data_IF_537599396042
#
_entry.id   IF_537599396042
#
_cell.length_a   1.000
_cell.length_b   1.000
_cell.length_c   1.000
_cell.angle_alpha   90.00
_cell.angle_beta   90.00
_cell.angle_gamma   90.00
#
_symmetry.space_group_name_H-M   'P 1'
#
loop_
_entity.id
_entity.type
_entity.pdbx_description
1 polymer ?
#
# COMPACT_ATOMS: atom_id res chain seq x y z
N UNK A 1 15.42 16.85 68.29
CA UNK A 1 15.15 16.39 66.85
C UNK A 1 15.25 17.64 65.54
N UNK A 2 17.06 17.10 65.67
CA UNK A 2 17.84 17.44 64.32
C UNK A 2 17.34 17.32 63.19
N UNK A 3 17.15 18.25 62.34
CA UNK A 3 16.80 17.98 60.86
C UNK A 3 17.87 18.03 60.14
N UNK A 4 18.35 16.63 59.86
CA UNK A 4 19.19 16.22 58.63
C UNK A 4 19.02 17.23 56.78
N UNK A 5 20.13 17.32 56.70
CA UNK A 5 20.34 18.70 55.79
C UNK A 5 20.18 17.17 54.44
N UNK A 6 19.36 17.52 53.53
CA UNK A 6 19.29 16.05 52.29
C UNK A 6 20.40 16.01 51.08
N UNK A 7 21.83 16.53 52.01
CA UNK A 7 22.80 16.78 50.33
C UNK A 7 24.09 15.43 50.66
N UNK A 8 23.55 14.95 51.52
CA UNK A 8 24.74 13.47 51.64
C UNK A 8 24.66 12.19 50.91
N UNK A 9 24.04 12.55 49.65
CA UNK A 9 24.31 11.44 48.65
C UNK A 9 25.40 11.31 48.06
N UNK A 10 26.61 10.66 47.50
CA UNK A 10 27.53 9.84 46.88
C UNK A 10 27.19 9.53 45.80
N UNK A 11 26.19 10.05 45.13
CA UNK A 11 25.44 9.56 43.76
C UNK A 11 25.81 10.59 42.48
N UNK A 12 26.84 10.68 41.83
CA UNK A 12 26.97 11.68 40.83
C UNK A 12 25.38 12.06 40.03
N UNK A 13 25.19 13.38 40.77
CA UNK A 13 24.02 14.48 39.58
C UNK A 13 24.77 14.73 38.45
N UNK A 14 24.14 14.05 37.53
CA UNK A 14 24.04 14.47 35.95
C UNK A 14 25.15 13.82 35.22
N UNK A 15 24.78 12.64 35.00
CA UNK A 15 25.40 12.31 33.32
C UNK A 15 24.21 11.79 32.87
N UNK A 16 23.50 12.35 32.56
CA UNK A 16 22.37 12.04 31.18
C UNK A 16 23.65 12.38 29.92
N UNK A 17 23.54 11.05 29.64
CA UNK A 17 24.50 11.13 28.13
C UNK A 17 23.27 12.14 27.71
N UNK A 18 23.73 13.23 26.59
CA UNK A 18 22.73 13.82 25.82
C UNK A 18 22.94 13.17 24.90
N UNK A 19 22.52 11.76 24.51
CA UNK A 19 22.56 11.80 22.82
C UNK A 19 21.46 13.16 22.28
N UNK A 20 23.43 13.31 21.52
CA UNK A 20 23.51 14.43 20.46
C UNK A 20 22.27 13.53 19.21
N UNK A 21 21.01 14.35 18.95
CA UNK A 21 20.18 14.24 17.97
C UNK A 21 21.48 14.61 17.04
N UNK A 22 21.61 13.25 16.01
CA UNK A 22 22.45 12.88 15.25
C UNK A 22 22.08 14.55 14.18
N UNK A 23 23.13 15.43 13.99
CA UNK A 23 22.68 16.69 13.38
C UNK A 23 22.53 16.18 11.66
N UNK A 24 21.13 16.63 11.04
CA UNK A 24 21.03 16.53 9.57
C UNK A 24 22.05 16.73 9.40
N UNK A 25 22.22 15.95 7.83
CA UNK A 25 23.08 15.94 7.10
C UNK A 25 22.97 17.06 6.09
N UNK A 26 23.79 18.15 5.74
CA UNK A 26 23.57 19.04 5.61
C UNK A 26 23.03 18.92 3.62
N UNK A 27 22.38 19.57 3.38
CA UNK A 27 21.88 19.00 1.77
C UNK A 27 23.54 19.40 0.61
N UNK A 28 23.03 18.06 0.03
CA UNK A 28 24.38 18.28 -1.13
C UNK A 28 24.10 19.41 -1.96
N UNK A 29 25.04 19.93 -2.55
CA UNK A 29 25.59 21.22 -3.73
C UNK A 29 25.28 20.23 -4.69
N UNK A 30 24.89 20.67 -6.13
CA UNK A 30 25.28 20.99 -7.70
C UNK A 30 26.76 20.39 -8.05
N UNK A 31 27.18 19.43 -8.09
CA UNK A 31 28.02 19.04 -8.44
C UNK A 31 28.71 19.50 -10.06
N UNK A 32 27.68 19.92 -11.26
CA UNK A 32 27.73 20.43 -12.31
C UNK A 32 26.57 20.28 -13.26
N UNK A 33 26.17 21.00 -14.66
CA UNK A 33 25.03 20.25 -15.55
C UNK A 33 25.82 19.76 -16.38
N UNK A 34 25.32 18.30 -17.20
CA UNK A 34 25.96 17.99 -18.21
C UNK A 34 24.52 17.87 -18.95
N UNK A 35 24.09 17.97 -20.58
CA UNK A 35 23.38 16.97 -21.06
C UNK A 35 22.17 17.70 -20.55
N UNK A 36 21.88 19.08 -19.97
CA UNK A 36 20.24 19.57 -19.17
C UNK A 36 19.99 18.80 -17.83
N UNK A 37 21.09 18.20 -17.68
CA UNK A 37 20.86 17.00 -16.01
C UNK A 37 21.50 17.81 -15.42
N UNK A 38 21.46 17.93 -14.03
CA UNK A 38 22.23 18.74 -12.54
C UNK A 38 22.33 17.22 -11.88
N UNK A 39 24.11 17.57 -11.79
CA UNK A 39 24.33 16.06 -11.44
C UNK A 39 24.57 16.58 -9.98
N UNK A 40 24.24 15.50 -8.85
CA UNK A 40 24.93 15.62 -7.27
C UNK A 40 25.99 14.79 -6.73
N UNK A 41 27.51 14.63 -6.83
CA UNK A 41 28.60 13.59 -6.97
C UNK A 41 28.45 13.01 -5.61
N UNK A 42 28.00 11.66 -4.93
CA UNK A 42 27.96 11.08 -3.83
C UNK A 42 29.45 10.58 -3.44
N UNK A 43 30.31 10.52 -4.31
CA UNK A 43 31.93 10.24 -4.11
C UNK A 43 31.81 8.90 -2.62
N UNK A 44 32.11 9.04 -1.93
CA UNK A 44 32.23 7.47 -1.00
C UNK A 44 30.91 7.29 -0.11
N UNK A 45 30.29 8.21 -0.29
CA UNK A 45 29.07 8.25 1.02
C UNK A 45 28.30 7.23 0.11
N UNK A 46 27.32 5.94 0.62
CA UNK A 46 26.34 5.32 -0.32
C UNK A 46 25.06 6.31 0.34
N UNK A 47 24.98 7.55 0.59
CA UNK A 47 23.72 8.18 0.82
C UNK A 47 24.36 9.58 0.74
N UNK A 48 22.62 9.95 0.22
CA UNK A 48 22.76 11.59 -0.06
C UNK A 48 21.10 12.35 0.61
N UNK A 49 21.78 13.84 1.20
CA UNK A 49 20.38 14.53 1.04
C UNK A 49 20.40 15.80 0.11
N UNK A 50 19.30 16.06 -0.43
CA UNK A 50 18.93 17.00 -1.25
C UNK A 50 18.04 17.86 -0.52
N UNK A 51 18.04 19.42 -1.28
CA UNK A 51 17.24 20.18 -0.81
C UNK A 51 16.08 20.42 -2.25
N UNK A 52 14.81 20.19 -2.13
CA UNK A 52 13.84 20.33 -3.18
C UNK A 52 13.86 21.48 -3.71
N UNK A 53 13.85 22.39 -2.73
CA UNK A 53 13.50 24.15 -3.39
C UNK A 53 14.68 24.62 -3.74
N UNK A 54 15.88 24.02 -3.73
CA UNK A 54 17.42 24.44 -4.26
C UNK A 54 17.42 23.62 -5.76
N UNK A 55 16.92 22.28 -5.82
CA UNK A 55 16.99 21.31 -6.92
C UNK A 55 16.37 21.53 -8.03
N UNK A 56 16.59 21.79 -9.25
CA UNK A 56 16.29 21.74 -10.46
C UNK A 56 15.34 20.97 -11.09
N UNK A 57 14.72 21.03 -11.85
CA UNK A 57 13.49 20.37 -12.40
C UNK A 57 14.30 18.66 -12.95
N UNK A 58 15.29 18.54 -13.34
CA UNK A 58 16.50 17.26 -13.82
C UNK A 58 17.53 17.05 -12.95
N UNK A 59 17.32 16.22 -12.08
CA UNK A 59 18.39 15.76 -10.95
C UNK A 59 19.07 14.36 -11.61
N UNK A 60 19.99 14.02 -11.20
CA UNK A 60 20.86 13.03 -11.52
C UNK A 60 21.94 12.52 -10.28
N UNK A 61 22.23 11.56 -10.09
CA UNK A 61 23.35 11.06 -9.34
C UNK A 61 24.99 10.30 -9.89
N UNK A 62 25.76 10.68 -9.59
CA UNK A 62 26.92 10.19 -10.24
C UNK A 62 28.11 10.00 -8.83
N UNK A 63 28.81 8.93 -9.19
CA UNK A 63 30.34 8.92 -8.01
C UNK A 63 31.02 10.24 -7.89
N UNK A 64 31.81 10.61 -9.08
CA UNK A 64 32.14 11.95 -9.27
C UNK A 64 31.51 12.62 -10.27
N UNK A 65 32.06 13.74 -10.82
CA UNK A 65 31.71 14.57 -11.54
C UNK A 65 32.99 15.68 -12.06
N UNK A 66 33.33 15.07 -13.43
CA UNK A 66 34.88 16.35 -13.89
C UNK A 66 33.92 17.13 -15.14
N UNK A 67 35.08 17.63 -15.94
CA UNK A 67 34.64 18.59 -17.02
C UNK A 67 34.53 17.65 -18.20
N UNK A 68 34.39 16.34 -18.06
CA UNK A 68 33.96 15.19 -19.04
C UNK A 68 32.48 14.99 -18.45
N UNK A 69 32.19 15.15 -17.27
CA UNK A 69 30.63 14.83 -17.03
C UNK A 69 30.95 14.34 -15.77
N UNK A 70 29.94 12.78 -15.86
CA UNK A 70 29.78 12.18 -14.95
C UNK A 70 30.26 11.43 -14.85
N UNK A 71 31.37 10.25 -13.62
CA UNK A 71 31.25 9.36 -13.90
C UNK A 71 30.89 8.36 -13.00
N UNK A 72 30.50 6.69 -13.21
CA UNK A 72 30.13 6.06 -12.63
C UNK A 72 31.14 4.96 -12.30
N UNK A 73 31.35 4.38 -10.74
CA UNK A 73 31.83 3.61 -10.67
C UNK A 73 31.28 2.40 -9.70
N UNK A 74 31.93 0.18 -10.23
CA UNK A 74 31.23 0.00 -10.01
C UNK A 74 31.32 -0.57 -8.32
N UNK A 75 31.73 0.02 -7.35
CA UNK A 75 31.77 0.16 -6.31
C UNK A 75 31.49 1.24 -5.20
N UNK A 76 30.54 2.07 -6.00
CA UNK A 76 30.02 3.06 -5.02
C UNK A 76 28.71 3.14 -5.44
N UNK A 77 27.87 2.62 -4.65
CA UNK A 77 26.20 2.78 -5.12
C UNK A 77 25.51 3.83 -4.25
N UNK A 78 24.91 4.82 -4.57
CA UNK A 78 24.21 5.73 -3.80
C UNK A 78 22.66 4.64 -3.24
N UNK A 79 22.71 4.25 -2.09
CA UNK A 79 21.80 3.47 -1.71
C UNK A 79 20.55 4.16 -1.37
N UNK A 80 21.08 5.31 -0.41
CA UNK A 80 20.01 6.29 0.68
C UNK A 80 19.86 7.64 0.15
N UNK A 81 18.51 7.97 -0.28
CA UNK A 81 18.36 9.55 -0.67
C UNK A 81 17.60 9.80 0.28
N UNK A 82 17.53 11.09 1.14
CA UNK A 82 16.55 11.93 1.79
C UNK A 82 16.51 13.35 0.88
N UNK A 83 14.86 13.52 0.73
CA UNK A 83 14.48 14.49 -0.37
C UNK A 83 13.85 15.76 1.28
N UNK A 84 14.11 17.13 1.60
CA UNK A 84 13.84 17.64 2.71
C UNK A 84 13.36 18.67 1.77
N UNK A 85 12.72 19.90 2.35
CA UNK A 85 12.42 21.07 1.80
C UNK A 85 10.92 21.23 2.38
N UNK A 86 10.05 22.78 1.55
CA UNK A 86 8.66 22.74 1.64
C UNK A 86 8.10 22.70 0.45
N UNK A 87 6.87 22.10 0.52
CA UNK A 87 5.92 22.48 -1.40
C UNK A 87 5.94 24.15 -1.60
N UNK A 88 6.39 24.15 -2.58
CA UNK A 88 6.01 25.61 -3.63
C UNK A 88 5.48 25.36 -5.47
N UNK A 89 5.06 24.58 -5.21
CA UNK A 89 4.88 24.05 -6.74
C UNK A 89 5.65 23.73 -7.37
N UNK A 90 7.10 23.21 -7.25
CA UNK A 90 8.05 22.89 -7.58
C UNK A 90 8.12 21.34 -8.01
N UNK A 91 8.88 21.51 -9.46
CA UNK A 91 8.60 19.77 -9.92
C UNK A 91 10.16 19.48 -10.01
N UNK A 92 10.46 18.25 -9.05
CA UNK A 92 12.00 18.21 -9.22
C UNK A 92 11.56 15.90 -9.32
N UNK A 93 11.89 16.14 -11.01
CA UNK A 93 12.55 14.68 -11.38
C UNK A 93 13.80 14.17 -10.88
N UNK A 94 13.79 13.25 -10.04
CA UNK A 94 14.82 12.12 -9.58
C UNK A 94 15.01 11.11 -10.47
N UNK A 95 15.99 10.78 -11.22
CA UNK A 95 16.74 9.94 -12.40
C UNK A 95 17.34 9.01 -11.19
N UNK A 96 16.69 7.93 -10.85
CA UNK A 96 17.39 6.93 -9.69
C UNK A 96 18.09 6.35 -10.35
N UNK A 97 19.37 6.32 -11.28
CA UNK A 97 20.35 5.83 -12.08
C UNK A 97 21.35 6.55 -11.24
N UNK A 98 22.49 5.24 -11.13
CA UNK A 98 23.26 5.12 -10.68
C UNK A 98 24.80 4.29 -11.56
N UNK A 99 24.25 3.68 -12.19
CA UNK A 99 25.20 2.70 -13.25
C UNK A 99 25.44 2.63 -14.56
N UNK A 100 25.92 3.99 -14.90
CA UNK A 100 26.61 3.72 -16.30
C UNK A 100 25.64 4.03 -17.36
N UNK A 101 24.05 3.94 -17.57
CA UNK A 101 23.38 4.29 -18.52
C UNK A 101 23.47 6.12 -18.26
N UNK A 102 22.86 6.79 -19.79
CA UNK A 102 22.26 8.10 -19.80
C UNK A 102 20.78 7.94 -19.23
N UNK A 103 20.59 8.99 -18.27
CA UNK A 103 19.52 9.39 -18.18
C UNK A 103 18.52 9.32 -18.81
N UNK A 104 17.19 8.88 -18.60
CA UNK A 104 16.10 8.85 -19.44
C UNK A 104 14.91 8.60 -18.82
N UNK A 105 13.31 8.31 -18.60
CA UNK A 105 12.27 8.11 -17.94
C UNK A 105 12.40 6.75 -17.94
N UNK A 106 12.78 6.06 -18.57
CA UNK A 106 12.88 4.66 -18.84
C UNK A 106 13.79 3.80 -18.50
N UNK A 107 14.63 3.80 -17.78
CA UNK A 107 16.13 3.40 -17.50
C UNK A 107 16.03 2.43 -16.06
N UNK A 108 16.29 1.36 -16.35
CA UNK A 108 15.89 0.62 -14.82
C UNK A 108 17.57 0.05 -14.66
N UNK A 109 17.48 -0.34 -13.56
CA UNK A 109 18.72 -0.75 -13.09
C UNK A 109 19.39 0.96 -12.12
N UNK A 110 18.51 1.22 -10.85
CA UNK A 110 18.55 1.73 -9.51
C UNK A 110 19.11 1.19 -8.57
N UNK A 111 20.40 1.95 -7.74
CA UNK A 111 20.62 1.06 -6.60
C UNK A 111 20.14 2.07 -5.20
N UNK A 112 19.53 2.57 -5.35
CA UNK A 112 18.64 3.40 -4.34
C UNK A 112 17.28 2.72 -3.69
N UNK A 113 18.03 2.04 -2.21
CA UNK A 113 17.35 0.60 -1.59
C UNK A 113 16.28 1.72 -0.51
N UNK A 114 16.77 2.98 0.03
CA UNK A 114 15.90 3.93 0.32
C UNK A 114 15.85 5.04 0.03
N UNK A 115 14.30 5.56 0.09
CA UNK A 115 13.71 7.08 -0.14
C UNK A 115 12.89 7.12 0.93
N UNK A 116 13.85 8.52 1.64
CA UNK A 116 13.27 9.57 2.64
C UNK A 116 12.82 10.75 2.31
N UNK A 117 11.35 11.06 2.53
CA UNK A 117 10.84 12.56 2.17
C UNK A 117 10.29 12.91 3.12
N UNK A 118 10.81 14.01 3.57
CA UNK A 118 10.22 14.86 4.38
C UNK A 118 10.27 16.56 4.05
N UNK A 119 9.17 16.42 3.55
CA UNK A 119 8.57 17.92 3.31
C UNK A 119 7.62 18.21 4.23
N UNK A 120 7.39 20.00 4.11
CA UNK A 120 6.35 20.31 4.91
C UNK A 120 5.58 21.42 4.10
N UNK A 121 4.43 21.40 4.25
CA UNK A 121 3.29 22.27 3.40
C UNK A 121 3.71 23.92 4.07
N UNK A 122 3.01 24.48 3.23
CA UNK A 122 2.68 26.06 2.98
C UNK A 122 0.99 25.58 3.13
N UNK A 123 0.65 26.29 4.58
CA UNK A 123 -0.34 26.29 4.99
C UNK A 123 -1.98 26.46 4.79
N UNK A 124 -1.72 25.90 3.52
CA UNK A 124 -3.12 25.49 2.16
C UNK A 124 -3.79 24.41 2.61
N UNK A 125 -3.18 23.36 3.06
CA UNK A 125 -3.68 22.07 3.29
C UNK A 125 -4.44 21.30 2.20
N UNK A 126 -4.44 22.01 1.00
CA UNK A 126 -5.03 21.31 -0.24
C UNK A 126 -3.97 20.17 -0.59
N UNK A 127 -5.15 19.22 -1.36
CA UNK A 127 -3.78 18.14 -2.89
C UNK A 127 -3.69 18.99 -4.24
N UNK A 128 -2.39 19.12 -4.52
CA UNK A 128 -2.27 19.28 -5.72
C UNK A 128 -1.67 18.00 -6.03
N UNK A 129 -2.45 18.09 -7.47
CA UNK A 129 -1.99 16.96 -8.46
C UNK A 129 -1.07 17.08 -9.19
N UNK A 130 -0.13 17.83 -8.93
CA UNK A 130 1.42 18.04 -9.28
C UNK A 130 2.14 17.61 -8.57
N UNK A 131 2.14 17.00 -6.83
CA UNK A 131 2.35 16.66 -6.06
C UNK A 131 3.12 14.95 -5.97
N UNK A 132 2.95 14.82 -7.27
CA UNK A 132 3.72 13.35 -7.52
C UNK A 132 5.28 13.26 -7.51
N UNK A 133 5.69 12.52 -6.72
CA UNK A 133 7.14 12.14 -6.75
C UNK A 133 6.67 10.85 -7.65
N UNK A 134 7.04 11.48 -8.86
CA UNK A 134 7.24 10.29 -10.04
C UNK A 134 8.29 9.11 -9.45
N UNK A 135 8.30 8.24 -8.98
CA UNK A 135 9.43 6.84 -8.52
C UNK A 135 9.69 6.65 -9.90
N UNK A 136 9.66 7.14 -11.03
CA UNK A 136 10.08 6.02 -12.72
C UNK A 136 11.59 6.16 -12.06
N UNK A 137 12.17 4.83 -12.63
CA UNK A 137 13.46 4.14 -12.17
C UNK A 137 13.97 3.70 -10.82
N UNK A 138 13.00 3.93 -9.93
CA UNK A 138 13.15 3.32 -8.17
C UNK A 138 13.17 1.61 -8.53
N UNK A 139 13.28 0.80 -9.15
CA UNK A 139 13.57 -0.55 -9.35
C UNK A 139 14.44 -1.49 -8.63
N UNK A 140 14.69 -0.42 -7.81
CA UNK A 140 15.84 -1.23 -6.43
C UNK A 140 15.28 -0.80 -5.01
N UNK A 141 14.29 0.31 -5.14
CA UNK A 141 13.59 0.70 -3.88
C UNK A 141 13.09 -0.31 -2.99
N UNK A 142 13.57 -0.37 -2.02
CA UNK A 142 12.85 -1.42 -1.09
C UNK A 142 12.07 -0.74 0.37
N UNK A 143 12.30 0.64 0.82
CA UNK A 143 11.51 1.13 1.37
C UNK A 143 11.59 3.31 1.34
N UNK A 144 9.95 3.37 1.27
CA UNK A 144 10.13 4.92 1.40
C UNK A 144 9.42 5.06 2.46
N UNK A 145 9.96 6.21 3.02
CA UNK A 145 9.96 6.48 4.50
C UNK A 145 9.48 8.20 4.46
N UNK A 146 8.62 8.54 4.02
CA UNK A 146 7.26 9.85 4.15
C UNK A 146 7.31 10.64 5.18
N UNK A 147 7.85 9.35 7.22
CA UNK A 147 7.11 9.55 8.24
C UNK A 147 6.93 10.96 8.93
N UNK A 148 8.43 11.83 8.32
CA UNK A 148 8.38 13.17 9.01
C UNK A 148 7.77 14.20 7.86
N UNK A 149 7.14 13.91 6.87
CA UNK A 149 6.42 15.24 5.84
C UNK A 149 5.35 15.11 6.72
N UNK A 150 5.03 16.43 6.56
CA UNK A 150 3.51 17.08 6.81
C UNK A 150 2.66 17.45 6.06
N UNK A 151 3.47 18.20 4.60
CA UNK A 151 2.80 17.58 3.04
C UNK A 151 2.74 16.65 2.98
N UNK A 152 0.82 16.48 2.07
CA UNK A 152 0.27 15.13 1.19
C UNK A 152 1.34 15.11 0.00
N UNK A 153 1.44 13.59 0.41
CA UNK A 153 2.16 12.78 -0.79
C UNK A 153 1.57 11.95 -1.88
N UNK A 154 1.93 12.66 -3.20
CA UNK A 154 1.34 11.99 -3.93
C UNK A 154 2.16 10.86 -4.73
N UNK A 155 2.12 9.56 -4.65
CA UNK A 155 3.02 8.64 -4.35
C UNK A 155 2.77 7.10 -5.09
N UNK A 156 3.06 7.22 -6.37
CA UNK A 156 2.82 6.24 -7.20
C UNK A 156 3.79 5.02 -7.45
N UNK A 157 3.86 3.92 -7.14
CA UNK A 157 4.73 2.62 -6.93
C UNK A 157 4.46 1.88 -7.92
N UNK A 158 3.31 2.17 -9.17
CA UNK A 158 2.47 0.99 -9.88
C UNK A 158 3.55 1.77 -11.27
N UNK A 159 4.29 0.33 -11.76
CA UNK A 159 4.38 0.85 -13.30
C UNK A 159 3.75 0.66 -14.13
N UNK A 160 3.50 1.71 -15.09
CA UNK A 160 2.43 1.82 -16.40
C UNK A 160 2.86 2.75 -17.37
N UNK A 161 3.35 2.06 -18.79
CA UNK A 161 3.99 2.58 -20.10
C UNK A 161 3.57 1.45 -21.07
N UNK A 162 2.45 1.03 -21.25
CA UNK A 162 2.01 0.74 -22.90
C UNK A 162 0.58 0.51 -23.25
N UNK A 163 0.19 1.53 -23.89
CA UNK A 163 -1.24 1.70 -24.70
C UNK A 163 -2.10 0.34 -24.48
N UNK A 164 -2.85 0.01 -23.98
CA UNK A 164 -3.45 -0.93 -24.51
C UNK A 164 -4.59 -1.51 -23.75
N UNK A 165 -5.19 -2.63 -23.91
CA UNK A 165 -6.52 -2.51 -23.00
C UNK A 165 -6.01 -3.59 -21.64
N UNK A 166 -4.69 -4.13 -21.97
CA UNK A 166 -3.98 -4.85 -20.55
C UNK A 166 -3.35 -4.15 -19.76
N UNK A 167 -3.96 -3.03 -19.12
CA UNK A 167 -3.03 -2.16 -18.21
C UNK A 167 -2.97 -3.20 -16.75
N UNK A 168 -1.33 -3.87 -16.78
CA UNK A 168 -0.96 -4.57 -15.58
C UNK A 168 -0.59 -3.15 -14.54
N UNK A 169 -1.45 -3.28 -13.76
CA UNK A 169 -0.68 -2.08 -12.34
C UNK A 169 0.29 -3.12 -11.98
N UNK A 170 1.54 -2.93 -12.40
CA UNK A 170 2.02 -3.55 -11.53
C UNK A 170 3.55 -3.06 -10.66
N UNK A 171 4.24 -3.33 -10.14
CA UNK A 171 5.50 -3.39 -8.92
C UNK A 171 6.49 -2.37 -9.86
N UNK A 172 6.95 -1.07 -9.71
CA UNK A 172 8.09 -0.54 -10.44
C UNK A 172 9.12 -1.42 -9.33
N UNK A 173 8.82 -1.87 -8.66
CA UNK A 173 10.15 -2.49 -7.58
C UNK A 173 9.44 -3.86 -7.56
N UNK A 174 10.45 -5.11 -8.19
CA UNK A 174 10.40 -6.43 -6.88
C UNK A 174 9.90 -6.42 -5.32
N UNK A 175 11.57 -5.74 -4.74
CA UNK A 175 12.15 -5.01 -4.24
C UNK A 175 11.11 -4.51 -2.45
N UNK A 176 10.30 -3.82 -3.32
CA UNK A 176 9.38 -2.74 -2.34
C UNK A 176 8.95 -3.73 -0.95
N UNK A 177 8.63 -2.77 0.04
CA UNK A 177 8.61 -3.67 1.17
C UNK A 177 7.71 -3.21 2.36
N UNK A 178 8.09 -1.57 2.26
CA UNK A 178 7.90 -1.04 3.28
C UNK A 178 7.09 0.84 2.13
N UNK A 179 6.20 1.29 3.12
CA UNK A 179 5.63 2.27 2.34
C UNK A 179 4.97 2.85 3.27
N UNK A 180 6.14 3.89 4.11
CA UNK A 180 5.64 5.27 5.26
C UNK A 180 5.24 6.72 4.73
N UNK A 181 4.05 7.05 5.31
CA UNK A 181 4.17 8.33 4.71
C UNK A 181 3.47 9.58 6.40
N UNK A 182 3.61 10.61 6.14
CA UNK A 182 3.54 11.74 7.36
C UNK A 182 2.06 11.91 7.71
N UNK A 183 1.84 13.24 8.22
CA UNK A 183 0.40 13.46 8.33
C UNK A 183 0.25 14.55 7.61
N UNK A 184 0.42 13.93 6.17
CA UNK A 184 -0.34 14.88 4.94
C UNK A 184 -1.80 14.11 4.83
N UNK A 185 -2.12 14.44 3.39
CA UNK A 185 -3.76 13.83 2.78
C UNK A 185 -2.74 13.36 1.94
N UNK A 186 -2.66 11.95 2.01
CA UNK A 186 -1.61 11.19 1.29
C UNK A 186 -2.31 10.55 0.19
N UNK A 187 -1.53 9.99 -1.10
CA UNK A 187 -2.24 8.93 -2.06
C UNK A 187 -0.97 8.47 -2.42
N UNK A 188 -1.17 6.70 -2.21
CA UNK A 188 -0.43 5.91 -2.29
C UNK A 188 -1.15 4.68 -3.29
N UNK A 189 -0.23 4.23 -3.91
CA UNK A 189 -0.38 3.25 -4.88
C UNK A 189 0.68 2.36 -4.94
N UNK A 190 0.06 0.45 -4.78
CA UNK A 190 1.05 -0.28 -4.76
C UNK A 190 0.44 -0.94 -5.34
N UNK A 191 1.61 -2.33 -5.66
CA UNK A 191 1.30 -3.52 -6.71
C UNK A 191 1.83 -5.00 -5.91
N UNK A 192 1.52 -5.78 -6.02
CA UNK A 192 2.24 -7.24 -5.57
C UNK A 192 2.51 -8.25 -6.89
N UNK A 193 2.23 -7.38 -8.19
CA UNK A 193 2.33 -7.41 -9.09
C UNK A 193 3.72 -7.39 -9.56
N UNK A 194 5.12 -8.82 -10.05
CA UNK A 194 6.21 -8.03 -10.45
C UNK A 194 5.98 -7.67 -11.97
N UNK A 195 6.47 -6.43 -12.33
CA UNK A 195 6.52 -5.59 -14.07
C UNK A 195 7.71 -6.59 -14.33
N UNK A 196 7.41 -6.78 -15.76
CA UNK A 196 7.87 -7.95 -16.86
C UNK A 196 9.04 -7.24 -17.06
N UNK A 197 9.28 -5.92 -17.24
CA UNK A 197 10.32 -4.99 -17.53
C UNK A 197 11.74 -5.31 -16.52
N UNK A 198 11.34 -5.55 -15.55
CA UNK A 198 11.76 -5.98 -14.62
C UNK A 198 13.18 -7.17 -14.82
N UNK A 199 12.71 -8.16 -15.66
CA UNK A 199 12.98 -8.93 -16.25
C UNK A 199 14.10 -8.89 -17.08
N UNK A 200 14.58 -7.14 -17.58
CA UNK A 200 15.59 -7.12 -18.10
C UNK A 200 16.74 -6.37 -17.49
N UNK A 201 16.53 -6.55 -16.13
CA UNK A 201 17.60 -5.81 -14.91
C UNK A 201 18.31 -7.61 -14.33
N UNK A 202 19.63 -8.01 -14.62
CA UNK A 202 19.90 -9.19 -14.39
C UNK A 202 19.95 -9.73 -12.71
N UNK A 203 19.72 -8.16 -11.73
CA UNK A 203 19.47 -8.31 -10.42
C UNK A 203 18.22 -8.50 -9.92
N UNK A 204 16.95 -8.35 -11.09
CA UNK A 204 15.71 -8.03 -10.69
C UNK A 204 15.26 -9.50 -11.50
N UNK A 205 15.93 -10.01 -12.59
CA UNK A 205 15.26 -11.11 -13.58
C UNK A 205 14.55 -12.16 -12.37
N UNK A 206 13.26 -12.68 -12.80
CA UNK A 206 12.44 -13.62 -12.00
C UNK A 206 12.32 -13.33 -10.65
N UNK A 207 12.75 -12.01 -10.03
CA UNK A 207 11.82 -11.69 -8.68
C UNK A 207 10.82 -11.59 -8.54
N UNK A 208 10.19 -11.78 -7.40
CA UNK A 208 8.72 -11.75 -7.18
C UNK A 208 8.37 -10.30 -5.77
N UNK A 209 7.75 -10.25 -6.33
CA UNK A 209 6.81 -8.89 -5.28
C UNK A 209 7.17 -9.68 -3.22
N UNK A 210 7.64 -9.07 -3.08
CA UNK A 210 7.29 -9.82 -1.66
C UNK A 210 6.41 -8.67 -0.78
N UNK A 211 5.68 -9.10 0.37
CA UNK A 211 4.42 -8.81 1.21
C UNK A 211 5.29 -7.24 1.23
N UNK A 212 4.20 -6.24 0.80
CA UNK A 212 4.33 -4.62 1.35
C UNK A 212 3.60 -4.41 2.79
N UNK A 213 3.77 -3.46 3.34
CA UNK A 213 3.31 -2.92 4.47
C UNK A 213 3.14 -1.59 4.01
N UNK A 214 2.08 -1.01 3.88
CA UNK A 214 1.84 0.71 3.68
C UNK A 214 1.78 1.36 5.20
N UNK A 215 1.61 2.17 5.92
CA UNK A 215 1.85 2.93 7.22
C UNK A 215 1.26 4.11 7.13
N UNK A 216 0.48 4.68 6.68
CA UNK A 216 0.08 6.05 6.40
C UNK A 216 0.01 7.02 7.75
N UNK A 217 -0.03 8.19 7.99
CA UNK A 217 0.03 8.66 9.31
C UNK A 217 -1.92 9.17 9.37
N UNK A 218 -1.47 10.57 9.72
CA UNK A 218 -2.86 11.43 10.23
C UNK A 218 -3.11 12.17 8.86
N UNK A 219 -4.50 12.07 8.29
CA UNK A 219 -4.65 12.45 6.65
C UNK A 219 -6.47 12.19 6.38
N UNK A 220 -6.15 12.93 4.76
CA UNK A 220 -7.29 11.94 4.48
C UNK A 220 -6.78 11.08 3.60
N UNK A 221 -6.21 10.04 3.76
CA UNK A 221 -5.10 9.59 3.12
C UNK A 221 -5.88 8.23 1.92
N UNK A 222 -5.39 8.47 0.83
CA UNK A 222 -5.75 7.11 -0.53
C UNK A 222 -4.76 6.02 -0.59
N UNK A 223 -5.32 5.17 -0.18
CA UNK A 223 -4.41 4.17 -0.44
C UNK A 223 -5.13 3.00 -1.41
N UNK A 224 -4.25 2.59 -3.04
CA UNK A 224 -4.83 1.71 -3.68
C UNK A 224 -3.98 0.07 -3.94
N UNK A 225 -4.44 -0.52 -3.33
CA UNK A 225 -3.39 -2.00 -3.51
C UNK A 225 -3.74 -2.70 -4.43
N UNK A 226 -2.91 -3.21 -5.50
CA UNK A 226 -3.21 -4.33 -6.37
C UNK A 226 -2.52 -5.90 -5.91
N UNK A 227 -3.39 -6.80 -5.87
CA UNK A 227 -2.78 -8.38 -5.20
C UNK A 227 -2.91 -9.42 -6.00
N UNK A 228 -1.64 -10.38 -6.07
CA UNK A 228 -1.26 -11.48 -6.72
C UNK A 228 -0.63 -12.09 -6.43
N UNK A 229 0.98 -11.49 -6.05
CA UNK A 229 1.91 -12.41 -5.81
C UNK A 229 2.48 -12.54 -4.54
N UNK A 230 1.77 -11.58 -3.31
CA UNK A 230 2.20 -11.35 -2.21
C UNK A 230 1.10 -10.65 -1.32
N UNK A 231 0.74 -11.14 0.01
CA UNK A 231 -0.31 -10.32 1.14
C UNK A 231 -0.10 -8.57 0.97
N UNK A 232 -0.84 -7.48 1.37
CA UNK A 232 -0.68 -6.60 1.76
C UNK A 232 -1.12 -6.53 2.86
N UNK A 233 -0.54 -5.56 3.95
CA UNK A 233 -0.66 -4.83 5.02
C UNK A 233 -0.89 -3.18 5.15
N UNK A 234 -1.77 -2.63 5.37
CA UNK A 234 -2.33 -1.28 5.39
C UNK A 234 -2.84 -1.01 6.94
N UNK A 235 -1.35 -0.14 7.23
CA UNK A 235 -2.78 1.28 8.14
C UNK A 235 -2.64 2.71 7.51
N UNK A 236 -3.92 2.55 8.02
CA UNK A 236 -4.60 3.79 7.25
C UNK A 236 -4.38 5.14 7.89
N UNK A 237 -3.83 5.36 9.28
CA UNK A 237 -3.69 5.75 10.28
C UNK A 237 -4.85 6.54 11.22
N UNK A 238 -4.98 7.99 10.96
CA UNK A 238 -6.52 8.81 11.58
C UNK A 238 -6.63 9.98 10.20
N UNK A 239 -8.23 9.84 10.51
CA UNK A 239 -8.91 11.05 9.68
C UNK A 239 -9.85 10.13 8.86
N UNK A 240 -10.07 10.69 7.68
CA UNK A 240 -10.94 10.30 6.72
C UNK A 240 -10.50 9.57 5.42
N UNK A 241 -10.30 8.12 5.88
CA UNK A 241 -9.28 7.48 4.68
C UNK A 241 -9.97 6.35 3.77
N UNK A 242 -9.56 6.03 2.41
CA UNK A 242 -10.36 5.72 1.23
C UNK A 242 -8.78 4.42 1.17
N UNK A 243 -9.49 2.97 1.72
CA UNK A 243 -8.50 2.16 0.83
C UNK A 243 -9.20 1.17 -0.20
N UNK A 244 -8.94 0.96 -1.09
CA UNK A 244 -9.47 0.10 -1.86
C UNK A 244 -8.42 -0.44 -2.58
N UNK A 245 -9.16 -2.08 -2.55
CA UNK A 245 -8.03 -3.32 -3.45
C UNK A 245 -8.53 -4.07 -4.08
N UNK A 246 -7.79 -4.38 -5.33
CA UNK A 246 -7.69 -5.15 -6.31
C UNK A 246 -7.03 -6.74 -6.67
N UNK A 247 -8.01 -7.13 -6.35
CA UNK A 247 -7.03 -9.02 -6.17
C UNK A 247 -7.41 -9.19 -8.05
N UNK A 248 -6.06 -9.81 -8.22
CA UNK A 248 -6.04 -10.69 -9.36
C UNK A 248 -5.55 -12.43 -8.98
N UNK A 249 -5.86 -13.06 -10.38
CA UNK A 249 -5.50 -14.45 -9.84
C UNK A 249 -4.72 -14.62 -10.05
N UNK A 250 -3.97 -15.32 -8.76
CA UNK A 250 -2.32 -15.69 -9.07
C UNK A 250 -1.63 -16.46 -9.87
N UNK A 251 -0.96 -16.97 -10.34
CA UNK A 251 -0.35 -17.52 -11.17
C UNK A 251 0.75 -18.61 -10.35
N UNK A 252 0.66 -19.75 -11.00
CA UNK A 252 2.04 -20.62 -10.55
C UNK A 252 3.08 -20.55 -10.33
N UNK A 253 3.56 -20.31 -11.09
CA UNK A 253 5.05 -19.55 -11.61
C UNK A 253 5.78 -18.06 -10.18
N UNK A 254 4.25 -17.74 -9.63
CA UNK A 254 4.94 -17.25 -8.07
C UNK A 254 3.88 -17.33 -7.02
N UNK A 255 3.28 -18.50 -6.81
CA UNK A 255 2.64 -18.81 -5.79
C UNK A 255 2.53 -20.22 -5.72
N UNK A 256 3.76 -20.35 -4.76
CA UNK A 256 3.93 -21.59 -4.01
C UNK A 256 4.16 -21.21 -2.53
N UNK A 257 3.00 -21.11 -1.90
CA UNK A 257 3.29 -21.56 -0.80
C UNK A 257 3.24 -23.03 -0.62
N UNK A 258 3.80 -23.75 0.48
CA UNK A 258 4.03 -24.77 0.13
C UNK A 258 2.44 -25.51 0.80
N UNK A 259 1.35 -25.12 0.71
CA UNK A 259 0.57 -25.66 1.40
C UNK A 259 -0.53 -25.68 -0.13
N UNK A 260 -0.32 -25.31 -1.23
CA UNK A 260 -1.24 -25.40 -2.44
C UNK A 260 -2.32 -24.69 -2.85
N UNK A 261 -2.23 -23.22 -1.77
CA UNK A 261 -2.78 -22.65 -2.13
C UNK A 261 -2.61 -20.64 -2.93
N UNK A 262 -2.76 -20.78 -3.74
CA UNK A 262 -2.78 -19.84 -4.88
C UNK A 262 -3.50 -18.13 -3.86
N UNK A 263 -3.74 -18.33 -2.96
CA UNK A 263 -4.28 -16.66 -2.17
C UNK A 263 -3.42 -16.35 -1.49
N UNK A 264 -3.39 -14.90 -1.75
CA UNK A 264 -2.94 -13.79 -0.82
C UNK A 264 -4.03 -13.17 -0.61
N UNK A 265 -4.05 -12.36 0.57
CA UNK A 265 -4.99 -11.22 1.11
C UNK A 265 -4.65 -10.09 1.74
N UNK A 266 -5.33 -8.82 2.64
CA UNK A 266 -4.95 -7.76 2.79
C UNK A 266 -5.02 -7.83 4.39
N UNK A 267 -4.71 -7.38 5.26
CA UNK A 267 -4.99 -6.95 6.45
C UNK A 267 -5.03 -5.66 6.78
N UNK A 268 -5.75 -4.69 6.85
CA UNK A 268 -6.48 -3.57 7.49
C UNK A 268 -6.25 -3.23 8.79
N UNK A 269 -5.98 -1.98 8.86
CA UNK A 269 -6.03 -1.41 10.10
C UNK A 269 -6.59 0.12 9.73
N UNK A 270 -8.34 0.81 9.82
CA UNK A 270 -8.85 1.50 9.13
C UNK A 270 -7.95 3.04 10.25
N UNK A 271 -8.45 3.05 10.98
CA UNK A 271 -8.13 3.93 12.40
C UNK A 271 -8.87 4.91 12.97
N UNK A 272 -8.70 5.94 13.45
CA UNK A 272 -9.74 6.46 13.54
C UNK A 272 -10.37 7.65 12.78
N UNK A 273 -11.80 7.30 12.48
CA UNK A 273 -12.21 8.46 11.76
C UNK A 273 -13.00 7.99 10.23
N UNK A 274 -13.66 8.67 9.67
CA UNK A 274 -14.81 8.56 9.01
C UNK A 274 -13.91 7.23 7.58
N UNK A 275 -14.11 5.76 7.77
CA UNK A 275 -12.99 5.13 7.15
C UNK A 275 -13.45 4.14 5.56
N UNK A 276 -13.06 4.37 4.53
CA UNK A 276 -14.00 3.89 3.49
C UNK A 276 -12.92 2.81 2.64
N UNK A 277 -13.61 1.31 3.24
CA UNK A 277 -13.35 -0.07 1.97
C UNK A 277 -13.77 -0.41 1.04
N UNK A 278 -12.81 -0.29 -0.16
CA UNK A 278 -13.44 -0.64 -1.13
C UNK A 278 -12.63 -2.03 -2.00
N UNK A 279 -13.46 -2.66 -2.28
CA UNK A 279 -12.71 -3.70 -2.40
C UNK A 279 -13.81 -4.84 -4.09
N UNK A 280 -13.48 -5.46 -4.94
CA UNK A 280 -14.19 -6.41 -5.99
C UNK A 280 -12.90 -6.97 -6.71
N UNK A 281 -13.33 -8.26 -7.01
CA UNK A 281 -13.66 -9.74 -5.98
C UNK A 281 -12.31 -9.51 -4.92
N UNK A 282 -12.27 -10.93 -3.88
CA UNK A 282 -11.63 -10.95 -3.27
C UNK A 282 -11.17 -12.36 -3.20
N UNK A 283 -12.04 -13.21 -3.23
CA UNK A 283 -11.76 -14.63 -3.41
C UNK A 283 -11.03 -15.58 -4.85
N UNK A 284 -10.40 -14.53 -6.14
CA UNK A 284 -10.31 -14.93 -6.96
C UNK A 284 -9.34 -15.98 -7.09
N UNK A 285 -8.77 -16.61 -6.26
CA UNK A 285 -8.09 -18.39 -6.00
C UNK A 285 -8.84 -18.94 -4.91
N UNK A 286 -9.94 -19.39 -4.95
CA UNK A 286 -11.43 -19.67 -4.44
C UNK A 286 -10.73 -21.39 -4.96
N UNK A 287 -10.87 -22.44 -3.97
CA UNK A 287 -10.54 -24.02 -4.78
C UNK A 287 -11.82 -24.79 -3.84
N UNK A 288 -12.71 -24.71 -4.80
CA UNK A 288 -14.33 -25.65 -4.40
C UNK A 288 -13.92 -27.03 -4.63
N UNK A 289 -12.83 -27.48 -4.91
CA UNK A 289 -12.34 -28.70 -5.23
C UNK A 289 -12.86 -30.05 -4.59
N UNK A 290 -12.64 -29.41 -2.81
CA UNK A 290 -13.40 -30.40 -1.63
C UNK A 290 -13.28 -29.08 -0.59
N UNK A 291 -13.89 -29.89 0.64
CA UNK A 291 -14.10 -29.04 1.40
C UNK A 291 -12.76 -28.15 2.50
N UNK A 292 -11.52 -29.20 2.51
CA UNK A 292 -10.43 -28.98 2.94
C UNK A 292 -9.74 -27.86 1.77
N UNK A 293 -9.46 -28.27 0.37
CA UNK A 293 -9.70 -27.14 0.26
C UNK A 293 -9.86 -25.50 0.04
N UNK A 294 -11.42 -25.60 0.09
CA UNK A 294 -12.42 -24.32 0.35
C UNK A 294 -11.65 -23.41 1.27
N UNK A 295 -11.86 -24.02 2.44
CA UNK A 295 -11.73 -23.51 4.06
C UNK A 295 -9.77 -22.95 3.58
N UNK A 296 -9.40 -23.91 2.80
CA UNK A 296 -7.41 -23.06 3.02
C UNK A 296 -7.32 -22.22 2.18
N UNK A 297 -8.12 -21.74 1.23
CA UNK A 297 -8.78 -20.71 -0.02
C UNK A 297 -8.74 -19.61 1.25
N UNK A 298 -10.13 -19.82 1.46
CA UNK A 298 -10.85 -19.33 2.26
C UNK A 298 -9.59 -17.94 3.16
N UNK A 299 -9.43 -19.36 3.90
CA UNK A 299 -8.04 -18.41 4.77
C UNK A 299 -6.88 -17.44 4.13
N UNK A 300 -6.77 -17.78 2.82
CA UNK A 300 -5.72 -17.17 1.78
C UNK A 300 -6.35 -16.02 1.66
N UNK A 301 -7.37 -16.01 0.91
CA UNK A 301 -7.47 -15.12 -0.01
C UNK A 301 -9.06 -14.01 0.59
N UNK A 302 -9.09 -13.92 1.89
CA UNK A 302 -10.12 -12.93 3.06
C UNK A 302 -9.36 -11.71 2.90
N UNK A 303 -9.76 -10.44 3.36
CA UNK A 303 -9.54 -9.24 3.85
C UNK A 303 -9.23 -9.14 4.90
N UNK A 304 -8.54 -8.92 6.16
CA UNK A 304 -9.65 -8.85 7.69
C UNK A 304 -9.23 -7.73 7.88
N UNK A 305 -9.93 -6.84 8.78
CA UNK A 305 -10.09 -5.57 9.15
C UNK A 305 -9.89 -6.21 10.36
N UNK A 306 -8.88 -4.99 11.27
CA UNK A 306 -8.68 -5.25 13.06
C UNK A 306 -9.27 -4.36 13.81
N UNK A 307 -9.68 -3.47 12.95
CA UNK A 307 -10.26 -1.98 14.23
C UNK A 307 -11.81 -1.82 13.41
N UNK A 308 -12.35 -2.52 12.79
CA UNK A 308 -13.72 -1.89 12.37
C UNK A 308 -14.63 -1.30 13.21
N UNK A 309 -15.45 -0.09 13.09
CA UNK A 309 -16.24 0.39 14.07
C UNK A 309 -17.24 1.56 13.09
N UNK A 310 -18.28 0.18 13.69
CA UNK A 310 -19.62 0.75 12.81
C UNK A 310 -20.53 1.91 12.55
N UNK A 311 -19.55 3.14 13.73
CA UNK A 311 -19.80 4.13 13.51
C UNK A 311 -19.52 5.25 12.36
N UNK A 312 -18.00 4.78 11.93
CA UNK A 312 -17.35 5.73 11.14
C UNK A 312 -16.97 4.85 9.86
N UNK A 313 -16.56 3.42 10.00
CA UNK A 313 -16.42 2.44 8.91
C UNK A 313 -17.50 1.91 8.07
N UNK A 314 -16.66 2.16 6.41
CA UNK A 314 -18.11 1.70 5.50
C UNK A 314 -17.29 1.21 4.48
N UNK A 315 -17.87 -0.04 4.26
CA UNK A 315 -17.62 -1.08 3.28
C UNK A 315 -17.96 -0.83 1.42
N UNK A 316 -17.14 -1.21 1.18
CA UNK A 316 -17.92 -0.75 -0.44
C UNK A 316 -17.51 -2.18 -1.26
N UNK A 317 -18.57 -2.62 -2.08
CA UNK A 317 -18.33 -3.41 -3.19
C UNK A 317 -18.16 -2.92 -4.16
N UNK A 318 -16.92 -2.87 -4.81
CA UNK A 318 -16.91 -1.96 -6.53
C UNK A 318 -17.44 -0.76 -6.26
N UNK A 319 -18.28 -0.61 -7.29
CA UNK A 319 -19.35 0.62 -7.55
C UNK A 319 -20.79 0.42 -7.02
N UNK A 320 -20.64 -0.20 -6.20
CA UNK A 320 -21.55 -0.57 -5.45
C UNK A 320 -22.41 0.86 -4.77
N UNK A 321 -23.82 1.07 -4.29
CA UNK A 321 -24.25 2.12 -3.82
C UNK A 321 -24.74 1.04 -3.05
N UNK A 322 -25.42 2.13 -1.55
CA UNK A 322 -25.93 1.79 -0.40
C UNK A 322 -27.50 1.07 -0.77
N UNK A 323 -27.89 0.40 -0.45
CA UNK A 323 -28.91 -0.42 -0.22
C UNK A 323 -29.84 -1.26 0.80
N UNK A 324 -30.16 -0.70 1.42
CA UNK A 324 -31.00 -1.80 2.85
C UNK A 324 -30.93 -3.21 2.20
N UNK A 325 -31.79 -2.97 1.44
CA UNK A 325 -31.84 -4.74 0.85
C UNK A 325 -30.75 -5.16 0.11
N UNK A 326 -29.87 -4.40 0.25
CA UNK A 326 -28.90 -5.57 -0.96
C UNK A 326 -28.13 -6.46 0.31
N UNK A 327 -28.58 -5.82 1.35
CA UNK A 327 -27.50 -7.05 2.37
C UNK A 327 -28.55 -7.26 3.51
N UNK A 328 -28.25 -8.33 4.24
CA UNK A 328 -28.68 -9.53 4.90
C UNK A 328 -28.38 -9.48 6.12
N UNK A 329 -28.72 -9.96 7.13
CA UNK A 329 -27.63 -10.66 8.60
C UNK A 329 -28.18 -11.79 8.85
N UNK A 330 -27.38 -12.91 8.96
CA UNK A 330 -27.62 -14.51 9.08
C UNK A 330 -27.50 -14.58 10.24
N UNK A 331 -28.12 -14.99 11.41
CA UNK A 331 -28.20 -15.19 12.75
C UNK A 331 -27.88 -16.55 13.04
N UNK A 332 -26.74 -16.41 14.35
CA UNK A 332 -26.22 -17.22 14.92
C UNK A 332 -26.78 -19.12 14.85
N UNK A 333 -27.57 -18.57 15.35
CA UNK A 333 -28.86 -19.84 15.09
C UNK A 333 -28.77 -20.81 13.75
N UNK A 334 -28.70 -20.03 12.27
CA UNK A 334 -29.02 -20.87 11.45
C UNK A 334 -27.34 -21.84 10.77
N UNK A 335 -26.45 -20.92 11.80
CA UNK A 335 -24.74 -21.43 11.39
C UNK A 335 -25.01 -22.50 12.41
N UNK A 336 -25.77 -22.83 13.10
CA UNK A 336 -24.98 -23.25 14.63
C UNK A 336 -24.64 -25.01 14.68
N UNK A 337 -24.49 -25.34 13.21
CA UNK A 337 -24.16 -26.80 12.52
C UNK A 337 -22.90 -26.88 11.64
N UNK A 338 -22.66 -25.31 11.25
CA UNK A 338 -21.44 -24.90 10.74
C UNK A 338 -20.00 -25.27 11.03
N UNK A 339 -19.37 -26.27 10.65
CA UNK A 339 -18.33 -26.93 11.27
C UNK A 339 -16.61 -26.50 10.73
N UNK A 340 -16.93 -25.48 9.84
CA UNK A 340 -16.01 -24.84 8.65
C UNK A 340 -16.39 -23.54 8.93
N UNK A 341 -15.86 -22.76 8.41
CA UNK A 341 -15.77 -21.16 8.00
C UNK A 341 -17.23 -21.88 6.41
N UNK A 342 -16.13 -22.73 5.64
CA UNK A 342 -17.05 -22.77 4.05
C UNK A 342 -18.14 -23.81 4.46
N UNK A 343 -18.19 -24.25 5.45
CA UNK A 343 -19.68 -24.40 5.62
C UNK A 343 -20.72 -23.45 6.07
N UNK A 344 -20.48 -22.63 7.03
CA UNK A 344 -20.97 -21.84 7.00
C UNK A 344 -21.53 -20.81 6.07
N UNK A 345 -20.85 -20.73 5.03
CA UNK A 345 -20.90 -20.30 4.13
C UNK A 345 -21.77 -20.24 2.58
N UNK A 346 -22.04 -21.86 2.95
CA UNK A 346 -22.45 -22.56 1.77
C UNK A 346 -23.77 -22.38 2.71
N UNK A 347 -23.89 -22.12 3.62
CA UNK A 347 -25.62 -21.77 4.59
C UNK A 347 -25.86 -20.55 4.34
N UNK A 348 -24.76 -19.28 4.39
CA UNK A 348 -25.16 -18.17 3.87
C UNK A 348 -25.77 -17.70 2.47
N UNK A 349 -24.99 -18.38 1.59
CA UNK A 349 -25.31 -18.61 0.46
C UNK A 349 -26.66 -18.27 -0.77
N UNK A 350 -27.09 -19.23 0.57
CA UNK A 350 -28.99 -19.79 0.02
C UNK A 350 -29.84 -18.23 0.22
N UNK A 351 -28.90 -17.39 1.17
CA UNK A 351 -29.38 -15.82 1.42
C UNK A 351 -29.52 -15.06 0.58
N UNK A 352 -27.92 -15.00 -0.19
CA UNK A 352 -27.79 -13.69 -1.03
C UNK A 352 -28.27 -14.35 -2.47
N UNK A 353 -29.65 -13.87 -2.76
CA UNK A 353 -29.96 -14.29 -3.70
C UNK A 353 -30.98 -12.65 -4.49
N UNK A 354 -31.25 -12.60 -5.94
CA UNK A 354 -31.81 -11.94 -6.50
C UNK A 354 -31.38 -10.34 -6.45
N UNK A 355 -31.99 -9.67 -4.88
CA UNK A 355 -31.37 -8.47 -5.20
C UNK A 355 -30.34 -8.15 -4.01
N UNK A 356 -30.26 -9.59 -3.19
CA UNK A 356 -29.53 -9.87 -1.99
C UNK A 356 -28.18 -9.97 -2.08
N UNK A 357 -27.09 -9.29 -2.59
CA UNK A 357 -26.00 -9.37 -3.20
C UNK A 357 -24.81 -9.42 -1.90
N UNK A 358 -25.42 -9.18 -0.60
CA UNK A 358 -24.47 -9.21 0.65
C UNK A 358 -24.89 -9.69 1.56
N UNK A 359 -24.06 -10.35 2.63
CA UNK A 359 -24.36 -10.73 3.82
C UNK A 359 -23.66 -10.72 5.00
N UNK A 360 -24.18 -10.74 6.02
CA UNK A 360 -23.11 -10.48 7.57
C UNK A 360 -23.29 -11.44 8.73
N UNK A 361 -22.63 -12.15 9.33
CA UNK A 361 -22.79 -13.18 9.88
C UNK A 361 -21.48 -13.49 10.87
N UNK A 362 -21.59 -13.96 12.14
CA UNK A 362 -20.75 -14.31 13.15
C UNK A 362 -19.98 -15.68 12.66
N UNK A 363 -18.42 -16.07 12.92
CA UNK A 363 -18.56 -17.43 12.83
C UNK A 363 -16.66 -17.42 13.14
N UNK A 364 -16.95 -18.40 15.00
CA UNK A 364 -15.89 -18.25 15.90
C UNK A 364 -16.03 -16.74 16.82
N UNK A 365 -14.77 -16.13 16.42
CA UNK A 365 -14.55 -15.16 17.34
C UNK A 365 -14.70 -14.05 16.51
N UNK A 366 -15.48 -13.70 15.18
CA UNK A 366 -14.90 -12.90 14.25
C UNK A 366 -16.52 -12.31 13.63
N UNK A 367 -16.62 -11.41 13.16
CA UNK A 367 -17.39 -11.08 12.14
C UNK A 367 -17.51 -11.22 11.05
N UNK A 368 -18.18 -11.44 9.85
CA UNK A 368 -17.81 -11.46 8.81
C UNK A 368 -18.63 -10.95 7.64
N UNK A 369 -18.38 -10.13 6.42
CA UNK A 369 -19.04 -10.03 5.39
C UNK A 369 -19.33 -10.51 3.98
N UNK A 370 -19.45 -10.68 3.29
CA UNK A 370 -19.73 -11.70 2.39
C UNK A 370 -20.25 -11.06 1.17
N UNK A 371 -19.99 -11.26 0.24
CA UNK A 371 -20.50 -10.30 -0.92
C UNK A 371 -20.53 -11.71 -2.24
N UNK A 372 -21.82 -11.77 -2.86
CA UNK A 372 -22.07 -12.63 -4.03
C UNK A 372 -22.00 -12.10 -4.79
N UNK A 373 -20.90 -12.02 -5.81
CA UNK A 373 -21.10 -11.60 -7.27
C UNK A 373 -21.24 -12.86 -8.49
N UNK A 374 -20.54 -14.00 -7.66
CA UNK A 374 -20.62 -15.00 -9.10
C UNK A 374 -22.51 -15.96 -9.16
N UNK A 375 -22.30 -16.81 -8.60
CA UNK A 375 -23.61 -17.80 -9.33
C UNK A 375 -24.24 -17.81 -8.34
N UNK A 376 -25.50 -17.54 -7.89
CA UNK A 376 -26.61 -17.56 -6.60
C UNK A 376 -26.10 -18.79 -6.20
N UNK A 377 -26.38 -18.96 -4.69
CA UNK A 377 -26.03 -19.97 -3.98
C UNK A 377 -25.38 -21.26 -3.68
N UNK A 378 -23.90 -20.39 -4.54
CA UNK A 378 -22.59 -21.50 -4.35
C UNK A 378 -21.75 -20.09 -3.72
N UNK A 379 -20.30 -20.55 -3.40
CA UNK A 379 -19.33 -19.88 -3.16
C UNK A 379 -18.30 -19.97 -4.09
N UNK A 380 -18.19 -19.17 -4.94
CA UNK A 380 -16.66 -18.85 -6.12
C UNK A 380 -15.93 -18.02 -5.94
N UNK A 381 -15.18 -17.77 -6.94
CA UNK A 381 -13.94 -16.89 -7.37
C UNK A 381 -14.76 -15.14 -7.98
N UNK A 382 -15.49 -14.91 -8.14
CA UNK A 382 -16.35 -13.51 -8.36
C UNK A 382 -16.52 -13.46 -6.88
N UNK A 383 -16.66 -14.09 -5.75
CA UNK A 383 -17.60 -13.32 -4.39
C UNK A 383 -16.47 -12.71 -3.65
N UNK A 384 -16.61 -12.07 -2.35
CA UNK A 384 -15.62 -11.67 -1.69
C UNK A 384 -15.69 -11.47 -0.17
N UNK A 385 -15.18 -11.79 0.30
CA UNK A 385 -14.91 -11.83 1.84
C UNK A 385 -14.21 -11.32 2.58
N UNK A 386 -14.90 -10.57 3.83
CA UNK A 386 -14.20 -9.40 4.72
C UNK A 386 -14.32 -10.45 6.13
N UNK A 387 -13.13 -10.52 6.64
CA UNK A 387 -12.91 -10.60 8.08
C UNK A 387 -13.20 -9.36 8.89
N UNK A 388 -14.13 -9.11 9.82
CA UNK A 388 -14.33 -8.07 10.70
C UNK A 388 -13.84 -8.82 12.06
N UNK A 389 -12.71 -8.31 12.77
CA UNK A 389 -11.61 -8.93 13.89
C UNK A 389 -12.97 -8.53 15.01
N UNK A 390 -13.06 -9.42 16.06
CA UNK A 390 -13.76 -9.58 17.06
C UNK A 390 -15.77 -9.40 16.78
N UNK A 391 -16.18 -9.63 17.81
CA UNK A 391 -18.02 -10.28 17.17
C UNK A 391 -18.35 -8.13 17.24
N UNK A 392 -19.13 -8.11 16.27
CA UNK A 392 -19.67 -6.92 16.23
C UNK A 392 -21.02 -6.87 15.77
N UNK A 393 -22.05 -6.26 16.03
CA UNK A 393 -23.55 -5.99 15.90
C UNK A 393 -23.49 -6.25 14.52
N UNK A 394 -24.48 -7.30 14.17
CA UNK A 394 -24.75 -7.48 12.58
C UNK A 394 -25.17 -6.47 12.02
N UNK A 395 -26.23 -5.80 12.65
CA UNK A 395 -27.36 -4.73 12.55
C UNK A 395 -26.37 -3.45 12.14
N UNK A 396 -25.47 -3.43 12.86
CA UNK A 396 -24.83 -2.30 12.89
C UNK A 396 -24.17 -1.94 11.51
N UNK A 397 -23.24 -3.32 11.37
CA UNK A 397 -22.22 -3.77 10.16
C UNK A 397 -23.54 -3.88 8.79
N UNK A 398 -24.22 -4.56 9.10
CA UNK A 398 -24.95 -4.10 7.55
C UNK A 398 -25.47 -3.20 7.03
N UNK A 399 -25.86 -1.79 8.14
CA UNK A 399 -25.68 -0.84 7.86
C UNK A 399 -24.84 0.14 7.40
N UNK A 400 -23.40 -0.26 7.26
CA UNK A 400 -22.40 0.33 6.54
C UNK A 400 -22.27 -0.14 5.28
N UNK A 401 -22.79 -1.21 4.97
CA UNK A 401 -21.88 -1.85 3.99
C UNK A 401 -23.04 -1.36 2.61
N UNK A 402 -22.33 -1.23 1.16
CA UNK A 402 -22.99 -0.73 -0.26
C UNK A 402 -22.61 -2.23 -0.76
N UNK A 403 -23.66 -2.93 -1.00
CA UNK A 403 -24.29 -4.14 -1.65
C UNK A 403 -24.26 -3.98 -3.32
N UNK A 404 -25.10 -2.94 -3.27
CA UNK A 404 -26.13 -2.72 -4.58
C UNK A 404 -25.69 -2.17 -5.65
N UNK A 405 -25.70 -3.30 -7.08
CA UNK A 405 -25.59 -2.68 -8.16
C UNK A 405 -25.84 -1.91 -8.87
N UNK A 406 -24.99 -0.79 -9.20
CA UNK A 406 -25.81 0.40 -9.74
C UNK A 406 -26.87 0.36 -11.23
N UNK A 407 -26.70 -0.95 -11.64
CA UNK A 407 -27.50 -1.24 -12.96
C UNK A 407 -28.61 -2.53 -13.07
N UNK A 408 -30.09 -2.05 -13.00
CA UNK A 408 -30.74 -2.81 -12.65
C UNK A 408 -31.56 -3.39 -14.22
N UNK A 409 -32.37 -4.58 -13.85
CA UNK A 409 -32.21 -5.21 -15.70
C UNK A 409 -33.29 -4.51 -16.73
N UNK A 410 -32.55 -4.69 -17.61
CA UNK A 410 -33.18 -3.72 -18.76
C UNK A 410 -32.31 -3.42 -20.02
N UNK A 411 -30.88 -2.88 -19.25
CA UNK A 411 -30.30 -2.30 -20.03
C UNK A 411 -29.26 -3.36 -21.03
N UNK A 412 -29.19 -3.74 -21.86
CA UNK A 412 -28.29 -4.12 -23.02
C UNK A 412 -26.25 -4.15 -22.56
N UNK A 413 -25.70 -4.72 -22.01
CA UNK A 413 -24.55 -5.19 -21.61
C UNK A 413 -23.78 -4.67 -23.00
N UNK A 414 -23.56 -3.38 -22.40
CA UNK A 414 -22.20 -2.60 -23.45
C UNK A 414 -21.12 -2.50 -22.26
N UNK A 415 -20.08 -3.36 -22.61
CA UNK A 415 -18.39 -2.85 -22.02
C UNK A 415 -17.52 -1.44 -22.50
N UNK A 416 -18.03 -0.96 -21.24
CA UNK A 416 -16.85 0.16 -21.13
C UNK A 416 -15.37 -0.35 -21.34
#
# INVERSE_FOLDING_TARGET
>A
MTYKNPLDTTAPLFTAALAKAPLAAAPAKPAGTFDGVTYYAFQSQPRLTLDVNAAPEYVGFAKTFDAKGPHYATASTLSELTLTGHWEDQLTRLDGHTRGATASDSTLDSSIAKLTVSLTDTADNQFHESDLITLDNFDGLQTFDGSTSTAGLSIDFLHGYTEGPDYTYASQSAFLKSVITGSGKDSVSVSTIAAAELDSVASLAHSRVKAITVDTGAGSDQISAHIQQADVTINAGAGNDYVDLLFTKGVAAHNANLSGSYGHGATITLGEGPDYLSLEPSLVNFDGSSSAAANRSLAANHVTVTDYNANDDHIIFGFAVYDEKAVVTIQDAALAKATSLFAALNTVTQSTTGLVNAAVFHYGQDTYVFRDAGYEGQVDNLDSLIKLVGVHNLDDVASTVSARERYEPGGTLGWG
#
